data_IF_457239407723
#
_entry.id   IF_457239407723
#
_cell.length_a   1.000
_cell.length_b   1.000
_cell.length_c   1.000
_cell.angle_alpha   90.00
_cell.angle_beta   90.00
_cell.angle_gamma   90.00
#
_symmetry.space_group_name_H-M   'P 1'
#
loop_
_entity.id
_entity.type
_entity.pdbx_description
1 polymer ?
#
# COMPACT_ATOMS: atom_id res chain seq x y z
N UNK A 1 33.33 -51.25 -2.27
CA UNK A 1 31.81 -50.17 -1.66
C UNK A 1 32.26 -48.18 -1.73
N UNK A 2 33.64 -48.04 -1.68
CA UNK A 2 34.40 -46.78 -1.98
C UNK A 2 33.78 -45.83 -3.37
N UNK A 3 33.91 -46.39 -4.37
CA UNK A 3 33.42 -46.12 -5.74
C UNK A 3 32.00 -45.70 -5.46
N UNK A 4 31.30 -46.47 -5.06
CA UNK A 4 29.72 -46.39 -4.91
C UNK A 4 29.34 -45.01 -4.29
N UNK A 5 30.07 -44.77 -2.95
CA UNK A 5 30.31 -43.71 -2.06
C UNK A 5 30.68 -42.43 -3.24
N UNK A 6 32.04 -42.47 -3.59
CA UNK A 6 32.19 -41.42 -4.54
C UNK A 6 31.83 -40.90 -5.72
N UNK A 7 30.66 -41.66 -6.56
CA UNK A 7 29.69 -41.75 -7.64
C UNK A 7 28.37 -41.00 -6.92
N UNK A 8 27.66 -41.65 -5.50
CA UNK A 8 26.82 -40.72 -5.00
C UNK A 8 27.44 -39.33 -4.60
N UNK A 9 28.49 -38.77 -4.01
CA UNK A 9 28.85 -37.71 -3.96
C UNK A 9 29.11 -36.43 -5.09
N UNK A 10 29.63 -37.56 -5.91
CA UNK A 10 29.34 -36.60 -7.15
C UNK A 10 27.68 -35.99 -8.02
N UNK A 11 26.80 -37.36 -7.51
CA UNK A 11 25.77 -36.95 -8.04
C UNK A 11 25.33 -35.69 -7.16
N UNK A 12 25.27 -35.77 -5.67
CA UNK A 12 24.56 -34.77 -4.81
C UNK A 12 25.06 -33.97 -5.10
N UNK A 13 26.64 -33.37 -5.62
CA UNK A 13 27.16 -32.30 -5.95
C UNK A 13 27.14 -31.90 -7.00
N UNK A 14 26.39 -32.46 -7.97
CA UNK A 14 25.85 -31.58 -9.67
C UNK A 14 24.18 -31.29 -8.84
N UNK A 15 23.56 -32.23 -8.61
CA UNK A 15 22.89 -31.66 -7.94
C UNK A 15 22.00 -29.97 -7.31
N UNK A 16 23.31 -29.89 -6.55
CA UNK A 16 23.48 -28.66 -5.55
C UNK A 16 23.75 -27.30 -6.06
N UNK A 17 24.90 -28.03 -7.44
CA UNK A 17 25.61 -27.21 -8.52
C UNK A 17 24.38 -26.40 -9.58
N UNK A 18 23.05 -27.83 -10.23
CA UNK A 18 21.96 -27.22 -11.04
C UNK A 18 21.09 -26.03 -10.38
N UNK A 19 20.96 -26.22 -8.54
CA UNK A 19 19.82 -25.33 -8.11
C UNK A 19 20.34 -24.03 -7.50
N UNK A 20 21.58 -23.53 -7.76
CA UNK A 20 22.17 -22.72 -7.76
C UNK A 20 21.19 -20.97 -8.38
N UNK A 21 21.06 -21.57 -9.55
CA UNK A 21 20.36 -21.00 -10.74
C UNK A 21 18.77 -20.57 -10.11
N UNK A 22 18.46 -21.28 -9.00
CA UNK A 22 16.98 -21.48 -8.39
C UNK A 22 16.65 -20.37 -7.52
N UNK A 23 17.61 -19.58 -6.70
CA UNK A 23 17.54 -18.98 -5.85
C UNK A 23 17.26 -17.48 -6.25
N UNK A 24 15.86 -17.55 -6.35
CA UNK A 24 15.65 -15.97 -6.50
C UNK A 24 15.55 -15.62 -4.82
N UNK A 25 16.37 -14.62 -5.25
CA UNK A 25 16.59 -14.07 -3.47
C UNK A 25 15.18 -12.68 -3.72
N UNK A 26 14.73 -12.81 -2.74
CA UNK A 26 12.90 -11.73 -2.51
C UNK A 26 14.07 -10.25 -2.69
N UNK A 27 13.81 -9.71 -3.77
CA UNK A 27 14.20 -8.74 -3.87
C UNK A 27 13.20 -7.96 -3.65
N UNK A 28 12.56 -7.14 -2.55
CA UNK A 28 11.48 -6.69 -2.18
C UNK A 28 12.04 -4.92 -3.51
N UNK A 29 10.87 -4.86 -4.19
CA UNK A 29 11.57 -3.78 -5.22
C UNK A 29 10.23 -3.05 -4.39
N UNK A 30 10.28 -1.84 -4.80
CA UNK A 30 9.12 -0.81 -4.87
C UNK A 30 8.16 -0.26 -6.25
N UNK A 31 8.97 -1.16 -7.15
CA UNK A 31 8.21 -1.43 -8.90
C UNK A 31 7.52 -2.17 -8.54
N UNK A 32 6.18 -2.20 -8.80
CA UNK A 32 5.29 -3.28 -9.42
C UNK A 32 4.04 -2.79 -9.91
N UNK A 33 2.83 -3.54 -10.72
CA UNK A 33 2.12 -3.82 -11.59
C UNK A 33 0.64 -3.33 -10.28
N UNK A 34 0.75 -3.08 -8.99
CA UNK A 34 -0.66 -2.68 -8.19
C UNK A 34 -0.52 -2.54 -6.91
N UNK A 35 -1.40 -1.69 -6.90
CA UNK A 35 -0.99 -1.13 -5.04
C UNK A 35 -2.29 -0.49 -4.82
N UNK A 36 -2.05 -0.28 -3.54
CA UNK A 36 -3.23 -0.04 -2.78
C UNK A 36 -2.94 1.49 -1.85
N UNK A 37 -3.62 2.60 -1.70
CA UNK A 37 -3.28 3.44 -1.09
C UNK A 37 -4.75 4.01 -0.28
N UNK A 38 -4.74 4.67 0.45
CA UNK A 38 -5.64 5.21 1.58
C UNK A 38 -5.76 6.82 1.41
N UNK A 39 -6.75 7.08 1.78
CA UNK A 39 -7.03 9.02 2.01
C UNK A 39 -7.46 8.69 3.19
N UNK A 40 -6.48 9.03 4.62
CA UNK A 40 -7.02 9.21 5.65
C UNK A 40 -7.68 10.40 6.05
N UNK A 41 -8.52 10.40 7.47
CA UNK A 41 -8.48 11.72 8.19
C UNK A 41 -7.60 12.98 8.42
N UNK A 42 -8.04 14.19 7.64
CA UNK A 42 -7.21 14.45 8.07
C UNK A 42 -7.75 16.05 8.31
N UNK A 43 -6.77 17.02 9.26
CA UNK A 43 -7.10 18.05 10.08
C UNK A 43 -7.26 19.30 8.80
N UNK A 44 -8.25 19.43 8.49
CA UNK A 44 -8.17 20.65 7.28
C UNK A 44 -7.30 22.47 7.79
N UNK A 45 -6.70 22.87 6.71
CA UNK A 45 -6.24 23.96 6.51
C UNK A 45 -7.02 25.18 7.35
N UNK A 46 -8.15 25.48 6.80
CA UNK A 46 -8.99 26.21 6.93
C UNK A 46 -10.59 25.28 7.22
N UNK A 47 -12.05 25.88 7.44
CA UNK A 47 -12.67 25.48 7.08
C UNK A 47 -13.39 25.40 5.53
N UNK A 48 -12.92 26.28 4.69
CA UNK A 48 -12.89 25.75 3.58
C UNK A 48 -12.00 25.11 2.70
N UNK A 49 -10.77 25.04 3.17
CA UNK A 49 -9.27 24.52 2.49
C UNK A 49 -9.26 23.02 3.02
N UNK A 50 -9.38 22.00 2.62
CA UNK A 50 -10.22 21.07 2.82
C UNK A 50 -8.59 20.28 2.34
N UNK A 51 -8.10 18.44 2.78
CA UNK A 51 -6.99 18.07 2.42
C UNK A 51 -7.89 17.58 0.75
N UNK A 52 -6.50 17.69 -0.32
CA UNK A 52 -6.75 16.48 -1.32
C UNK A 52 -5.37 15.51 -1.15
N UNK A 53 -5.91 14.84 -2.39
CA UNK A 53 -4.81 13.54 -2.60
C UNK A 53 -4.89 13.30 -3.63
N UNK A 54 -2.95 13.55 -4.18
CA UNK A 54 -2.54 12.72 -5.82
C UNK A 54 -1.74 11.62 -5.17
N UNK A 55 -2.06 11.04 -6.53
CA UNK A 55 -0.85 9.56 -6.88
C UNK A 55 0.22 10.20 -7.96
N UNK A 56 1.02 10.59 -7.45
CA UNK A 56 2.12 10.09 -8.14
C UNK A 56 2.66 9.11 -8.74
N UNK A 57 3.17 8.79 -10.13
CA UNK A 57 3.59 7.85 -10.83
C UNK A 57 4.74 7.68 -11.74
N UNK A 58 5.85 6.88 -11.22
CA UNK A 58 6.95 7.24 -11.77
C UNK A 58 7.44 6.29 -12.54
N UNK A 59 8.43 5.70 -13.34
CA UNK A 59 9.06 4.22 -14.33
C UNK A 59 9.97 5.18 -15.09
N UNK A 60 11.32 3.71 -15.10
CA UNK A 60 12.11 3.56 -15.87
C UNK A 60 11.82 3.84 -17.51
N UNK A 61 10.28 3.24 -17.54
CA UNK A 61 10.14 2.80 -19.27
C UNK A 61 8.66 3.38 -18.79
N UNK A 62 8.15 4.08 -20.27
CA UNK A 62 6.88 4.42 -20.66
C UNK A 62 5.89 3.35 -20.11
N UNK A 63 4.98 3.64 -19.34
CA UNK A 63 4.35 2.71 -19.11
C UNK A 63 2.63 3.48 -18.78
N UNK A 64 1.71 2.80 -18.70
CA UNK A 64 0.57 2.95 -18.35
C UNK A 64 -0.40 2.33 -17.60
N UNK A 65 -1.68 2.97 -17.51
CA UNK A 65 -2.48 2.27 -16.25
C UNK A 65 -3.63 2.84 -15.47
N UNK A 66 -4.41 2.76 -14.68
CA UNK A 66 -5.77 3.21 -13.83
C UNK A 66 -5.70 3.19 -12.58
N UNK A 67 -5.88 4.56 -12.25
CA UNK A 67 -6.28 4.96 -10.99
C UNK A 67 -7.92 4.60 -10.87
N UNK A 68 -7.81 3.95 -9.82
CA UNK A 68 -9.42 4.24 -9.45
C UNK A 68 -10.00 4.33 -7.84
N UNK A 69 -10.78 4.71 -7.52
CA UNK A 69 -11.30 5.39 -6.22
C UNK A 69 -13.12 5.33 -5.95
N UNK A 70 -13.73 4.87 -5.05
CA UNK A 70 -15.07 4.91 -5.32
C UNK A 70 -15.95 4.44 -6.67
N UNK A 71 -16.70 6.03 -7.09
CA UNK A 71 -16.89 5.82 -8.60
C UNK A 71 -15.83 6.11 -9.62
N UNK A 72 -15.03 6.90 -9.09
CA UNK A 72 -13.67 7.62 -10.08
C UNK A 72 -13.08 6.26 -10.48
N UNK A 73 -12.86 6.62 -11.74
CA UNK A 73 -11.44 5.75 -12.54
C UNK A 73 -10.93 6.50 -13.70
N UNK A 74 -9.87 6.64 -13.86
CA UNK A 74 -8.92 7.89 -14.03
C UNK A 74 -7.55 7.11 -15.16
N UNK A 75 -7.31 7.42 -16.14
CA UNK A 75 -6.33 6.35 -17.09
C UNK A 75 -4.68 7.17 -16.60
N UNK A 76 -3.71 6.94 -16.53
CA UNK A 76 -2.42 7.22 -16.43
C UNK A 76 -1.66 6.94 -17.31
N UNK A 77 -0.68 7.63 -18.59
CA UNK A 77 0.24 7.58 -18.89
C UNK A 77 1.64 7.80 -18.51
N UNK A 78 2.42 7.16 -18.27
CA UNK A 78 3.90 8.11 -17.88
C UNK A 78 5.02 7.70 -18.58
N UNK A 79 5.74 9.08 -19.32
CA UNK A 79 7.02 8.66 -19.73
C UNK A 79 7.73 8.17 -19.15
N UNK A 80 9.03 7.83 -19.74
CA UNK A 80 10.11 7.14 -19.14
C UNK A 80 11.07 8.10 -18.96
N UNK A 81 11.34 7.57 -16.99
CA UNK A 81 12.16 8.84 -16.18
C UNK A 81 11.32 10.17 -16.17
N UNK A 82 9.90 10.04 -16.07
CA UNK A 82 9.19 11.08 -15.63
C UNK A 82 8.34 10.75 -14.62
N UNK A 83 7.74 11.72 -14.35
CA UNK A 83 6.46 12.00 -13.09
C UNK A 83 5.03 12.22 -13.68
N UNK A 84 4.10 11.51 -13.30
CA UNK A 84 2.64 11.54 -13.67
C UNK A 84 1.85 11.70 -13.01
N UNK A 85 1.43 12.52 -11.85
CA UNK A 85 0.08 13.55 -11.37
C UNK A 85 -0.89 12.98 -11.85
N UNK A 86 -1.69 12.16 -10.57
CA UNK A 86 -3.32 11.71 -11.11
C UNK A 86 -3.68 12.43 -9.59
N UNK A 87 -4.40 13.39 -10.01
CA UNK A 87 -5.66 14.25 -8.66
C UNK A 87 -6.74 12.91 -8.16
N UNK A 88 -6.64 12.71 -7.47
CA UNK A 88 -8.01 11.69 -7.04
C UNK A 88 -9.14 12.24 -6.47
N UNK A 89 -10.17 12.51 -6.69
CA UNK A 89 -11.45 13.35 -6.09
C UNK A 89 -11.71 12.90 -4.86
N UNK A 90 -11.60 14.13 -4.17
CA UNK A 90 -11.67 13.60 -2.41
C UNK A 90 -12.97 12.20 -1.85
N UNK A 91 -14.04 13.08 -2.60
CA UNK A 91 -15.68 12.95 -2.34
C UNK A 91 -15.64 11.14 -2.63
N UNK A 92 -14.64 10.21 -2.83
CA UNK A 92 -13.91 8.79 -3.86
C UNK A 92 -13.50 8.28 -2.59
N UNK A 93 -12.41 8.75 -2.06
CA UNK A 93 -11.30 8.30 -1.25
C UNK A 93 -11.30 8.40 0.32
N UNK A 94 -11.55 10.02 0.37
CA UNK A 94 -11.59 10.11 2.13
C UNK A 94 -12.29 9.82 2.94
N UNK A 95 -11.53 8.82 4.01
CA UNK A 95 -12.56 9.22 5.33
C UNK A 95 -12.47 10.17 6.00
N UNK A 96 -13.87 10.15 6.69
CA UNK A 96 -14.12 11.60 7.63
C UNK A 96 -14.17 11.04 8.78
N UNK A 97 -13.76 11.63 10.04
CA UNK A 97 -13.46 11.43 10.99
C UNK A 97 -14.81 10.54 11.74
N UNK A 98 -15.81 10.91 11.45
CA UNK A 98 -16.79 10.55 11.62
C UNK A 98 -17.24 8.82 11.05
N UNK A 99 -16.28 7.87 10.54
CA UNK A 99 -16.67 7.14 9.91
C UNK A 99 -15.48 6.33 10.40
N UNK A 100 -14.39 6.68 11.42
CA UNK A 100 -13.46 5.99 12.27
C UNK A 100 -14.02 4.76 13.16
N UNK A 101 -13.40 3.84 12.93
CA UNK A 101 -13.82 2.45 13.97
C UNK A 101 -14.80 1.66 12.93
N UNK A 102 -15.30 2.48 11.68
CA UNK A 102 -16.04 1.03 11.00
C UNK A 102 -14.87 0.98 9.35
N UNK A 103 -16.05 -0.52 8.84
CA UNK A 103 -15.36 -0.76 7.62
C UNK A 103 -16.15 0.21 6.58
N UNK A 104 -14.95 0.44 5.63
CA UNK A 104 -15.40 1.49 4.56
C UNK A 104 -14.88 0.83 3.03
N UNK A 105 -16.00 0.25 3.05
CA UNK A 105 -15.88 -0.28 1.30
C UNK A 105 -15.88 0.70 0.23
N UNK A 106 -15.41 0.58 -1.07
CA UNK A 106 -14.88 1.34 -2.13
C UNK A 106 -14.47 2.69 -1.45
N UNK A 107 -13.50 2.59 -0.51
CA UNK A 107 -12.89 3.90 -0.17
C UNK A 107 -11.15 3.79 -0.83
N UNK A 108 -10.32 3.12 -0.80
CA UNK A 108 -9.27 2.54 -1.10
C UNK A 108 -9.33 3.23 -2.51
N UNK A 109 -8.02 3.59 -3.21
CA UNK A 109 -7.36 3.67 -3.74
C UNK A 109 -6.54 2.89 -4.60
N UNK A 110 -6.84 1.89 -5.68
CA UNK A 110 -6.84 1.04 -6.28
C UNK A 110 -5.99 1.41 -7.47
N UNK A 111 -4.10 1.01 -8.20
CA UNK A 111 -3.48 1.41 -8.84
C UNK A 111 -3.19 0.00 -9.52
N UNK A 112 -3.54 0.16 -10.76
CA UNK A 112 -3.30 -0.86 -11.71
C UNK A 112 -2.49 -0.61 -12.72
N UNK A 113 -1.12 -1.29 -13.08
CA UNK A 113 -0.84 -1.07 -14.44
C UNK A 113 -1.22 -2.37 -15.13
N UNK A 114 -1.71 -1.64 -17.25
CA UNK A 114 -2.13 -2.50 -17.41
C UNK A 114 -1.00 -3.77 -18.43
N UNK A 115 -1.72 -4.75 -18.20
CA UNK A 115 -1.43 -5.95 -18.61
C UNK A 115 0.36 -5.70 -19.73
N UNK A 116 0.53 -6.31 -19.74
CA UNK A 116 2.00 -6.42 -20.45
C UNK A 116 3.08 -4.89 -20.72
N UNK A 117 2.37 -3.80 -19.66
CA UNK A 117 3.67 -2.58 -19.32
C UNK A 117 4.37 -3.00 -18.17
N UNK A 118 5.52 -2.13 -18.33
CA UNK A 118 6.71 -1.73 -16.89
C UNK A 118 5.90 -1.54 -15.91
N UNK A 119 6.58 -2.14 -15.06
CA UNK A 119 6.79 -1.63 -13.36
C UNK A 119 6.99 -0.36 -13.53
N UNK A 120 5.88 0.25 -12.50
CA UNK A 120 5.97 1.96 -11.90
C UNK A 120 6.22 1.71 -10.62
N UNK A 121 6.68 3.35 -9.99
CA UNK A 121 7.10 3.14 -8.13
C UNK A 121 5.70 4.25 -8.76
N UNK A 122 5.11 4.31 -7.38
CA UNK A 122 3.42 5.35 -6.88
C UNK A 122 3.93 5.52 -5.95
N UNK A 123 3.85 7.01 -5.66
CA UNK A 123 3.90 7.76 -4.78
C UNK A 123 2.52 8.44 -3.76
N UNK A 124 1.59 9.01 -2.59
CA UNK A 124 0.53 9.36 -2.36
C UNK A 124 1.19 10.88 -1.77
N UNK A 125 0.52 11.63 -1.77
CA UNK A 125 0.61 13.16 -1.32
C UNK A 125 -1.02 13.46 -1.33
N UNK A 126 -0.88 13.84 -0.06
CA UNK A 126 -2.11 14.42 0.97
C UNK A 126 -1.89 15.80 1.43
N UNK A 127 -2.57 16.91 0.64
CA UNK A 127 -2.01 18.46 0.76
C UNK A 127 -3.25 18.78 1.41
N UNK A 128 -3.00 20.33 2.45
CA UNK A 128 -4.42 21.36 2.02
C UNK A 128 -3.40 22.45 3.06
N UNK A 129 -3.40 23.68 2.38
CA UNK A 129 -2.70 24.51 1.90
C UNK A 129 -1.15 24.65 2.66
N UNK A 130 -1.16 24.97 3.55
CA UNK A 130 0.32 24.91 4.11
C UNK A 130 0.52 23.63 5.18
N UNK A 131 -0.10 22.42 4.60
CA UNK A 131 0.06 20.77 5.93
C UNK A 131 0.37 19.85 4.07
N UNK A 132 0.96 18.96 4.40
CA UNK A 132 1.33 17.95 3.32
C UNK A 132 1.78 17.01 4.22
N UNK A 133 1.22 15.81 3.63
CA UNK A 133 2.45 14.41 3.80
C UNK A 133 2.50 13.40 2.62
N UNK A 134 3.48 13.05 2.27
CA UNK A 134 3.95 12.06 1.23
C UNK A 134 4.35 10.43 1.85
N UNK A 135 4.14 9.68 1.30
CA UNK A 135 4.30 7.95 1.21
C UNK A 135 4.87 7.26 0.08
N UNK A 136 5.57 6.66 0.55
CA UNK A 136 5.87 5.78 -0.75
C UNK A 136 4.92 4.68 -0.36
N UNK A 137 4.11 4.10 -1.58
CA UNK A 137 3.43 3.40 -1.77
C UNK A 137 3.72 1.85 -2.27
N UNK A 138 3.90 0.43 -1.38
CA UNK A 138 4.78 -0.29 -2.01
C UNK A 138 3.95 -1.21 -2.56
N UNK A 139 4.12 -1.88 -3.35
CA UNK A 139 3.09 -3.11 -4.48
C UNK A 139 2.86 -4.42 -3.53
N UNK A 140 1.89 -4.49 -4.31
CA UNK A 140 0.97 -5.89 -3.38
C UNK A 140 2.01 -6.93 -3.07
N UNK A 141 3.07 -7.45 -4.06
CA UNK A 141 4.06 -8.13 -4.07
C UNK A 141 5.02 -7.97 -2.62
N UNK A 142 5.22 -6.63 -2.48
CA UNK A 142 5.93 -6.97 -1.64
C UNK A 142 5.38 -6.53 -0.01
N UNK A 143 4.14 -6.45 0.31
CA UNK A 143 3.42 -6.37 1.45
C UNK A 143 3.51 -7.65 2.20
N UNK A 144 3.34 -7.59 3.71
CA UNK A 144 3.77 -8.59 4.61
C UNK A 144 2.78 -8.79 5.30
N UNK A 145 2.31 -9.79 6.50
CA UNK A 145 1.06 -10.01 7.30
C UNK A 145 1.16 -8.99 8.46
N UNK A 146 2.57 -8.04 8.76
CA UNK A 146 3.01 -7.97 10.02
C UNK A 146 3.50 -6.60 9.88
N UNK A 147 3.42 -5.49 10.73
CA UNK A 147 3.41 -4.45 10.36
C UNK A 147 3.65 -3.53 11.86
N UNK A 148 4.81 -2.38 11.75
CA UNK A 148 4.46 -1.68 13.33
C UNK A 148 4.54 -0.36 12.27
N UNK A 149 3.54 0.28 13.33
CA UNK A 149 2.83 2.03 13.24
C UNK A 149 3.47 2.68 14.40
N UNK A 150 4.50 3.49 13.79
CA UNK A 150 5.06 4.64 14.97
C UNK A 150 4.18 5.23 15.05
N UNK A 151 3.88 5.85 16.13
CA UNK A 151 2.60 6.40 16.33
C UNK A 151 3.24 7.26 17.79
N UNK A 152 2.45 8.31 17.80
CA UNK A 152 3.02 9.75 19.11
C UNK A 152 1.66 10.51 19.25
N UNK A 153 1.44 10.88 20.67
CA UNK A 153 0.30 11.19 21.41
C UNK A 153 0.30 12.31 20.76
N UNK A 154 -0.88 13.24 19.91
CA UNK A 154 -1.15 14.17 19.55
C UNK A 154 -1.76 15.17 20.70
N UNK A 155 -1.23 16.05 21.47
CA UNK A 155 -1.64 17.21 22.03
C UNK A 155 -1.88 18.03 21.18
N UNK A 156 -2.90 18.64 20.52
CA UNK A 156 -3.52 19.44 19.75
C UNK A 156 -3.69 20.79 20.35
N UNK A 157 -4.06 21.77 20.08
CA UNK A 157 -4.35 22.83 20.76
C UNK A 157 -5.74 23.44 20.77
N UNK A 158 -6.33 22.40 19.63
CA UNK A 158 -7.55 22.58 18.79
C UNK A 158 -8.13 21.81 19.43
N UNK A 159 -7.72 20.24 19.62
CA UNK A 159 -8.67 19.24 20.08
C UNK A 159 -8.67 18.17 18.38
N UNK A 160 -8.29 18.71 17.93
CA UNK A 160 -8.48 18.05 16.04
C UNK A 160 -7.56 17.01 15.74
N UNK A 161 -6.41 17.43 15.64
CA UNK A 161 -5.29 16.29 15.91
C UNK A 161 -5.09 14.88 16.64
N UNK A 162 -5.62 14.04 16.01
CA UNK A 162 -5.49 12.72 16.22
C UNK A 162 -4.42 11.52 15.59
N UNK A 163 -4.08 10.94 16.04
CA UNK A 163 -3.53 10.00 15.86
C UNK A 163 -3.77 8.82 15.51
N UNK A 164 -3.95 8.35 14.00
CA UNK A 164 -4.63 7.04 13.67
C UNK A 164 -4.04 5.91 12.86
N UNK A 165 -4.43 4.55 12.50
CA UNK A 165 -3.24 3.42 11.55
C UNK A 165 -5.32 3.59 10.89
N UNK A 166 -4.65 3.86 9.57
CA UNK A 166 -5.09 3.85 8.69
C UNK A 166 -4.71 2.02 7.73
N UNK A 167 -5.97 0.94 7.42
CA UNK A 167 -5.17 -0.75 7.10
C UNK A 167 -6.10 -0.57 5.80
N UNK A 168 -5.76 -0.83 4.61
CA UNK A 168 -6.65 -1.67 3.56
C UNK A 168 -6.28 -3.19 2.94
N UNK A 169 -7.00 -4.12 2.86
CA UNK A 169 -7.20 -5.13 2.61
C UNK A 169 -6.39 -5.24 0.67
N UNK A 170 -6.07 -5.82 0.84
CA UNK A 170 -5.38 -6.15 -0.95
C UNK A 170 -5.91 -7.44 -1.01
N UNK A 171 -6.49 -8.54 -0.35
CA UNK A 171 -7.44 -9.42 -0.38
C UNK A 171 -8.17 -9.52 0.30
N UNK A 172 -9.22 -10.36 -0.16
CA UNK A 172 -10.97 -10.73 0.59
C UNK A 172 -10.83 -11.51 1.53
N UNK A 173 -11.62 -10.99 2.63
CA UNK A 173 -11.92 -11.96 4.40
C UNK A 173 -10.47 -11.42 4.66
N UNK A 174 -9.77 -10.42 4.85
CA UNK A 174 -8.35 -10.33 6.07
C UNK A 174 -8.97 -9.93 6.82
N UNK A 175 -8.11 -10.39 8.06
CA UNK A 175 -9.04 -10.25 9.28
C UNK A 175 -6.88 -9.58 10.07
N UNK A 176 -7.68 -8.42 10.40
CA UNK A 176 -6.71 -7.06 11.06
C UNK A 176 -6.60 -7.29 12.80
N UNK A 177 -5.89 -7.28 13.14
CA UNK A 177 -5.59 -7.45 14.72
C UNK A 177 -4.51 -5.92 14.74
N UNK A 178 -5.41 -5.13 15.94
CA UNK A 178 -4.18 -3.68 16.02
C UNK A 178 -3.51 -3.76 17.44
N UNK A 179 -3.15 -4.01 17.68
CA UNK A 179 -2.38 -4.30 18.90
C UNK A 179 -1.25 -2.79 19.40
N UNK A 180 -1.57 -2.68 21.02
CA UNK A 180 -0.24 -1.82 21.51
C UNK A 180 0.60 -2.99 22.72
N UNK A 181 1.71 -3.51 22.22
CA UNK A 181 2.44 -4.29 23.06
C UNK A 181 1.11 -5.85 22.82
N UNK A 182 0.83 -5.97 24.22
CA UNK A 182 0.23 -7.47 24.62
C UNK A 182 -1.54 -6.75 24.29
N UNK A 183 -1.83 -5.43 24.40
CA UNK A 183 -3.31 -5.13 24.36
C UNK A 183 -3.79 -4.94 22.76
N UNK A 184 -5.05 -6.03 22.34
CA UNK A 184 -6.15 -5.92 21.39
C UNK A 184 -6.67 -4.56 21.59
N UNK A 185 -6.50 -3.30 20.47
CA UNK A 185 -6.93 -1.86 20.50
C UNK A 185 -8.51 -2.64 19.84
N UNK A 186 -8.51 -3.38 19.14
CA UNK A 186 -9.46 -3.32 18.93
C UNK A 186 -10.44 -5.36 18.79
N UNK A 187 -11.22 -5.21 20.28
CA UNK A 187 -11.44 -6.49 20.38
C UNK A 187 -11.93 -7.51 19.75
N UNK A 188 -11.24 -9.04 19.09
CA UNK A 188 -11.57 -9.75 18.22
C UNK A 188 -11.22 -9.51 17.13
N UNK A 189 -10.53 -8.06 16.51
CA UNK A 189 -10.24 -7.78 15.35
C UNK A 189 -11.12 -7.55 14.31
N UNK A 190 -10.29 -6.65 13.25
CA UNK A 190 -11.42 -6.20 12.20
C UNK A 190 -11.19 -7.16 11.59
N UNK A 191 -12.30 -7.58 10.97
CA UNK A 191 -12.42 -8.46 9.15
C UNK A 191 -12.59 -6.99 7.99
N UNK A 192 -12.21 -7.43 7.01
CA UNK A 192 -12.52 -6.68 5.48
C UNK A 192 -12.85 -8.02 4.84
N UNK A 193 -13.87 -7.68 4.44
CA UNK A 193 -14.65 -8.92 3.74
C UNK A 193 -14.29 -8.65 2.09
N UNK A 194 -14.07 -7.64 1.44
CA UNK A 194 -13.21 -7.67 0.27
C UNK A 194 -11.83 -6.89 -0.01
N UNK A 195 -11.52 -7.32 -0.83
CA UNK A 195 -10.15 -6.37 -1.26
C UNK A 195 -10.99 -5.14 -1.56
N UNK A 196 -9.56 -3.90 -1.31
CA UNK A 196 -10.12 -2.35 -0.87
C UNK A 196 -10.58 -1.69 0.00
N UNK A 197 -11.44 -2.92 0.72
CA UNK A 197 -12.25 -2.43 2.07
C UNK A 197 -10.95 -1.51 3.39
N UNK A 198 -11.44 -0.61 3.63
CA UNK A 198 -10.61 0.16 4.04
C UNK A 198 -10.99 0.07 5.91
N UNK A 199 -10.20 -0.06 6.72
CA UNK A 199 -10.22 0.46 8.13
C UNK A 199 -9.78 1.69 8.96
N UNK A 200 -9.60 2.81 9.78
CA UNK A 200 -9.36 3.52 10.18
C UNK A 200 -9.38 3.40 12.04
N UNK A 201 -8.29 3.41 12.48
CA UNK A 201 -8.32 3.31 14.09
C UNK A 201 -8.19 4.78 14.44
#
# INVERSE_FOLDING_TARGET
>A
MIKKILKLFFAVLMLCLSAINLVRAQSVSNEGLEFWSVFPTHVPNTVTELANISIFITSKQASSGTVTAGGSSQRFNVAANTVTEIQVPRASAYINDGEGNRVLSNRAIHIVVDAGQPAVVVYAHIFAGKRSAASLILPIKALGQQYYSMNYTQNSISNQGKNFITVVASEANTKVFIRRGNTDLVPGGVTLNNAGDVYEY
#
